data_IF_223022855727
#
_entry.id   IF_223022855727
#
_cell.length_a   1.000
_cell.length_b   1.000
_cell.length_c   1.000
_cell.angle_alpha   90.00
_cell.angle_beta   90.00
_cell.angle_gamma   90.00
#
_symmetry.space_group_name_H-M   'P 1'
#
loop_
_entity.id
_entity.type
_entity.pdbx_description
1 polymer ?
#
# COMPACT_ATOMS: atom_id res chain seq x y z
N UNK A 1 5.46 -0.99 -9.18
CA UNK A 1 4.42 -0.70 -10.32
C UNK A 1 5.55 -1.04 -11.33
N UNK A 2 6.44 -0.53 -11.57
CA UNK A 2 7.23 -0.70 -12.77
C UNK A 2 8.31 -2.25 -12.07
N UNK A 3 8.34 -2.84 -13.00
CA UNK A 3 9.65 -3.53 -12.70
C UNK A 3 11.10 -3.53 -13.51
N UNK A 4 11.11 -2.55 -14.64
CA UNK A 4 12.11 -1.86 -15.39
C UNK A 4 12.38 -0.23 -15.15
N UNK A 5 13.68 0.24 -14.46
CA UNK A 5 13.21 1.71 -14.63
C UNK A 5 13.48 1.94 -15.90
N UNK A 6 12.84 3.68 -16.12
CA UNK A 6 12.49 3.98 -17.20
C UNK A 6 13.58 5.10 -17.79
N UNK A 7 14.06 5.15 -18.51
CA UNK A 7 15.08 5.78 -19.21
C UNK A 7 15.09 7.40 -18.37
N UNK A 8 16.44 7.91 -17.82
CA UNK A 8 16.72 9.02 -17.33
C UNK A 8 15.72 9.59 -16.20
N UNK A 9 15.20 8.65 -15.69
CA UNK A 9 14.67 8.59 -14.29
C UNK A 9 13.19 9.45 -14.65
N UNK A 10 12.26 9.48 -16.02
CA UNK A 10 11.05 10.20 -16.21
C UNK A 10 10.33 9.28 -15.69
N UNK A 11 8.92 10.06 -15.98
CA UNK A 11 7.64 9.47 -15.41
C UNK A 11 7.40 8.27 -16.01
N UNK A 12 7.31 7.15 -15.59
CA UNK A 12 6.62 6.21 -16.71
C UNK A 12 4.98 6.58 -17.70
N UNK A 13 5.48 5.81 -18.51
CA UNK A 13 4.31 6.10 -19.66
C UNK A 13 3.26 4.90 -19.12
N UNK A 14 1.70 5.29 -19.73
CA UNK A 14 1.07 4.52 -19.77
C UNK A 14 1.02 3.01 -20.16
N UNK A 15 1.87 2.55 -21.24
CA UNK A 15 2.38 1.48 -21.89
C UNK A 15 2.75 0.55 -21.15
N UNK A 16 4.00 1.62 -20.15
CA UNK A 16 5.11 0.17 -19.24
C UNK A 16 4.44 0.20 -18.26
N UNK A 17 3.62 1.25 -17.43
CA UNK A 17 2.99 0.59 -16.28
C UNK A 17 2.01 -1.07 -16.84
N UNK A 18 0.79 -0.21 -18.14
CA UNK A 18 0.62 -1.52 -18.21
C UNK A 18 0.78 -2.95 -18.67
N UNK A 19 1.96 -3.02 -19.37
CA UNK A 19 2.92 -3.90 -19.74
C UNK A 19 3.65 -4.74 -18.35
N UNK A 20 3.81 -3.93 -16.94
CA UNK A 20 3.99 -4.75 -15.66
C UNK A 20 2.98 -5.00 -14.96
N UNK A 21 1.73 -4.33 -15.11
CA UNK A 21 0.21 -4.61 -14.28
C UNK A 21 0.14 -6.16 -13.76
N UNK A 22 0.36 -7.36 -15.22
CA UNK A 22 0.19 -8.66 -14.86
C UNK A 22 1.24 -9.23 -13.58
N UNK A 23 2.32 -8.77 -14.25
CA UNK A 23 3.38 -9.37 -12.76
C UNK A 23 2.93 -8.93 -11.28
N UNK A 24 2.88 -7.27 -11.15
CA UNK A 24 1.95 -6.75 -9.90
C UNK A 24 0.85 -7.84 -9.79
N UNK A 25 -0.12 -7.48 -10.27
CA UNK A 25 -1.66 -8.23 -9.68
C UNK A 25 -1.31 -9.60 -9.57
N UNK A 26 -0.06 -10.55 -10.08
CA UNK A 26 -0.23 -12.17 -9.42
C UNK A 26 0.58 -11.92 -8.28
N UNK A 27 1.39 -10.79 -7.91
CA UNK A 27 2.69 -10.37 -6.76
C UNK A 27 1.00 -10.56 -5.62
N UNK A 28 0.29 -9.70 -5.80
CA UNK A 28 -0.68 -9.48 -4.95
C UNK A 28 -1.76 -10.60 -5.03
N UNK A 29 -1.93 -11.01 -5.76
CA UNK A 29 -2.88 -12.68 -5.38
C UNK A 29 -2.26 -13.04 -4.59
N UNK A 30 -0.75 -13.89 -5.04
CA UNK A 30 0.45 -14.58 -4.56
C UNK A 30 0.02 -14.40 -2.49
N UNK A 31 0.32 -13.21 -2.44
CA UNK A 31 0.65 -12.75 -1.14
C UNK A 31 -0.65 -12.61 -0.19
N UNK A 32 -1.69 -12.38 -0.73
CA UNK A 32 -2.78 -12.17 -0.20
C UNK A 32 -2.97 -11.37 0.85
N UNK A 33 -2.33 -9.89 0.36
CA UNK A 33 -2.63 -9.12 1.79
C UNK A 33 -3.70 -8.69 2.47
N UNK A 34 -3.83 -8.55 3.67
CA UNK A 34 -5.59 -7.52 4.36
C UNK A 34 -5.21 -5.70 4.35
N UNK A 35 -3.60 -5.70 3.86
CA UNK A 35 -3.22 -4.49 3.72
C UNK A 35 -2.83 -3.99 2.92
N UNK A 36 -3.08 -3.31 2.02
CA UNK A 36 -1.76 -2.42 0.91
C UNK A 36 -1.81 -1.12 1.08
N UNK A 37 0.08 -0.78 1.45
CA UNK A 37 0.13 0.81 1.62
C UNK A 37 0.16 1.06 0.56
N UNK A 38 0.19 2.37 -0.39
CA UNK A 38 0.49 2.46 -1.58
C UNK A 38 1.48 3.73 -1.53
N UNK A 39 2.74 3.74 -1.88
CA UNK A 39 3.48 5.20 -1.90
C UNK A 39 3.71 5.66 -2.93
N UNK A 40 2.64 7.33 -3.32
CA UNK A 40 3.15 8.07 -3.97
C UNK A 40 1.62 7.92 -5.26
N UNK A 41 1.82 8.79 -6.13
CA UNK A 41 0.36 8.77 -6.92
C UNK A 41 -0.03 7.54 -7.68
N UNK A 42 1.88 7.18 -8.30
CA UNK A 42 1.18 5.83 -9.66
C UNK A 42 0.46 4.64 -8.94
N UNK A 43 1.24 4.38 -7.61
CA UNK A 43 0.55 3.25 -6.85
C UNK A 43 -0.43 3.24 -6.55
N UNK A 44 -1.28 4.49 -6.30
CA UNK A 44 -2.30 5.26 -5.73
C UNK A 44 -3.34 4.89 -6.91
N UNK A 45 -3.07 5.38 -7.99
CA UNK A 45 -4.00 5.40 -9.34
C UNK A 45 -4.18 3.71 -9.59
N UNK A 46 -3.25 3.18 -9.33
CA UNK A 46 -3.51 1.68 -9.66
C UNK A 46 -5.11 0.75 -9.49
N UNK A 47 -5.52 1.66 -8.04
CA UNK A 47 -6.67 0.91 -7.67
C UNK A 47 -7.91 1.87 -7.26
N UNK A 48 -7.25 3.47 -7.16
CA UNK A 48 -8.28 4.59 -7.68
C UNK A 48 -7.86 5.62 -8.69
N UNK A 49 -7.79 5.18 -9.96
CA UNK A 49 -7.43 6.08 -11.09
C UNK A 49 -8.53 7.32 -11.10
N UNK A 50 -9.22 7.64 -10.18
CA UNK A 50 -9.61 8.70 -10.87
C UNK A 50 -10.20 9.72 -9.55
N UNK A 51 -8.90 9.68 -8.85
CA UNK A 51 -8.90 10.12 -7.49
C UNK A 51 -8.10 10.46 -7.12
N UNK A 52 -7.93 11.70 -6.87
CA UNK A 52 -5.74 12.35 -6.23
C UNK A 52 -5.28 12.19 -4.76
N UNK A 53 -4.43 11.52 -5.20
CA UNK A 53 -3.68 11.15 -3.84
C UNK A 53 -3.62 12.37 -2.33
N UNK A 54 -3.32 13.22 -3.16
CA UNK A 54 -3.86 14.41 -2.11
C UNK A 54 -5.27 14.77 -1.34
N UNK A 55 -6.60 14.21 -2.22
CA UNK A 55 -7.91 14.13 -1.23
C UNK A 55 -7.67 12.96 -0.91
N UNK A 56 -6.92 11.98 -0.71
CA UNK A 56 -7.26 10.58 -0.29
C UNK A 56 -6.29 10.14 0.80
N UNK A 57 -5.15 11.40 1.09
CA UNK A 57 -3.87 10.53 1.40
C UNK A 57 -4.25 10.46 3.33
N UNK A 58 -3.97 9.50 3.91
CA UNK A 58 -3.92 8.37 5.04
C UNK A 58 -5.58 8.17 5.07
N UNK A 59 -6.45 8.16 4.29
CA UNK A 59 -7.96 7.72 4.20
C UNK A 59 -7.69 6.16 3.83
N UNK A 60 -8.13 5.60 4.80
CA UNK A 60 -8.42 4.39 4.60
C UNK A 60 -9.60 3.72 3.31
N UNK A 61 -9.27 3.11 2.27
CA UNK A 61 -10.39 2.73 1.15
C UNK A 61 -10.21 1.14 1.35
N UNK A 62 -11.75 0.77 1.13
CA UNK A 62 -11.78 -0.69 0.49
C UNK A 62 -11.75 -0.96 -1.45
N UNK A 63 -10.66 -1.80 -1.36
CA UNK A 63 -10.74 -2.40 -2.68
C UNK A 63 -10.79 -3.88 -2.49
N UNK A 64 -11.85 -4.41 -3.58
CA UNK A 64 -11.72 -5.63 -3.27
C UNK A 64 -11.41 -6.55 -1.95
N UNK A 65 -12.00 -5.89 -0.71
CA UNK A 65 -12.06 -6.78 0.39
C UNK A 65 -10.42 -6.24 1.25
N UNK A 66 -9.51 -5.41 0.24
CA UNK A 66 -8.68 -5.41 1.09
C UNK A 66 -8.28 -3.76 1.32
N UNK A 67 -7.79 -3.44 2.79
CA UNK A 67 -7.49 -2.05 3.00
C UNK A 67 -6.36 -1.54 2.02
N UNK A 68 -7.10 -0.52 1.34
CA UNK A 68 -5.66 0.59 0.78
C UNK A 68 -5.32 1.48 1.81
N UNK A 69 -4.04 1.92 1.97
CA UNK A 69 -4.00 3.21 2.97
C UNK A 69 -2.86 3.94 1.77
N UNK A 70 -3.71 4.96 1.29
CA UNK A 70 -2.46 6.04 0.52
C UNK A 70 -2.04 7.21 1.27
N UNK A 71 -0.32 6.67 0.88
CA UNK A 71 0.12 8.06 0.92
C UNK A 71 1.47 8.53 0.78
N UNK A 72 2.26 9.43 0.49
CA UNK A 72 3.14 10.42 0.00
C UNK A 72 4.27 9.43 -0.05
N UNK A 73 5.02 9.02 -1.33
CA UNK A 73 6.25 8.58 -1.10
C UNK A 73 7.06 9.08 -0.23
N UNK A 74 8.17 8.04 1.07
CA UNK A 74 9.25 8.92 1.13
C UNK A 74 10.12 9.82 0.75
N UNK A 75 10.37 9.94 -0.35
CA UNK A 75 11.01 10.60 -1.01
C UNK A 75 10.39 11.59 -1.07
N UNK A 76 9.50 11.93 -1.11
CA UNK A 76 8.43 13.45 -1.08
C UNK A 76 9.10 14.27 0.12
N UNK A 77 9.32 13.82 1.18
CA UNK A 77 9.77 14.79 2.60
C UNK A 77 10.63 14.89 2.12
N UNK A 78 12.32 14.60 1.41
CA UNK A 78 13.50 14.95 1.20
C UNK A 78 13.42 16.41 0.13
N UNK A 79 12.64 16.39 -0.61
CA UNK A 79 11.79 17.82 -1.19
C UNK A 79 11.23 18.59 -0.64
N UNK A 80 10.30 18.17 0.21
CA UNK A 80 9.54 19.02 1.11
C UNK A 80 9.55 18.50 2.23
N UNK A 81 10.07 18.91 3.42
CA UNK A 81 10.64 18.69 4.47
C UNK A 81 8.93 18.94 5.51
N UNK A 82 8.18 19.52 5.10
CA UNK A 82 6.88 19.93 5.69
C UNK A 82 5.87 18.77 5.46
N UNK A 83 6.39 17.74 4.60
CA UNK A 83 5.86 16.91 4.57
C UNK A 83 5.99 15.18 5.66
N UNK A 84 6.81 15.27 6.30
CA UNK A 84 7.56 14.69 7.11
C UNK A 84 6.39 14.19 8.02
N UNK A 85 5.70 15.05 9.22
CA UNK A 85 4.88 14.82 9.90
C UNK A 85 3.96 13.96 9.71
N UNK A 86 3.31 14.71 8.34
CA UNK A 86 2.30 13.84 7.79
C UNK A 86 2.29 12.60 7.24
N UNK A 87 3.61 12.29 7.05
CA UNK A 87 3.58 10.58 6.43
C UNK A 87 4.05 9.73 7.77
N UNK A 88 4.73 9.95 9.02
CA UNK A 88 4.70 9.77 10.06
C UNK A 88 3.45 9.53 10.75
N UNK A 89 2.60 10.09 10.57
CA UNK A 89 1.21 10.07 11.03
C UNK A 89 0.50 9.17 9.96
N UNK A 90 0.53 8.95 8.80
CA UNK A 90 0.00 8.05 8.02
C UNK A 90 0.77 6.48 8.32
N UNK A 91 2.14 6.56 8.27
CA UNK A 91 2.43 5.05 8.56
C UNK A 91 2.15 4.76 10.16
N UNK A 92 1.87 5.39 11.27
CA UNK A 92 1.26 4.90 12.13
C UNK A 92 -0.19 4.15 12.13
N UNK A 93 -1.02 4.87 11.41
CA UNK A 93 -2.18 4.32 10.85
C UNK A 93 -2.09 2.38 11.13
N UNK A 94 -0.88 2.22 9.91
CA UNK A 94 -0.52 1.02 9.53
C UNK A 94 -1.03 0.01 10.61
N UNK A 95 -0.24 0.16 11.87
CA UNK A 95 -0.25 -0.45 13.17
C UNK A 95 -1.44 -0.76 13.64
N UNK A 96 -2.55 0.39 13.58
CA UNK A 96 -3.97 -0.11 13.69
C UNK A 96 -4.63 -0.53 13.07
N UNK A 97 -4.36 -0.10 11.50
CA UNK A 97 -5.24 -1.21 10.76
C UNK A 97 -4.86 -2.96 10.80
N UNK A 98 -3.70 -3.51 11.16
CA UNK A 98 -2.91 -4.73 11.33
C UNK A 98 -3.70 -5.06 12.79
N UNK A 99 -3.64 -4.47 13.84
CA UNK A 99 -3.93 -4.83 15.18
C UNK A 99 -5.87 -4.87 14.56
N UNK A 100 -6.83 -4.28 14.45
CA UNK A 100 -8.01 -4.53 13.81
C UNK A 100 -8.63 -5.64 13.44
N UNK A 101 -7.36 -5.87 12.44
CA UNK A 101 -7.45 -7.38 11.71
C UNK A 101 -6.87 -8.73 12.64
N UNK A 102 -5.70 -8.47 13.54
CA UNK A 102 -5.53 -9.51 14.58
C UNK A 102 -6.82 -9.73 15.21
N UNK A 103 -7.44 -8.72 16.06
CA UNK A 103 -8.35 -8.92 16.44
C UNK A 103 -9.88 -9.23 16.56
N UNK A 104 -9.67 -9.15 14.74
CA UNK A 104 -10.94 -9.96 14.38
C UNK A 104 -10.13 -11.38 13.86
N UNK A 105 -8.98 -11.68 13.20
CA UNK A 105 -8.67 -13.01 13.28
C UNK A 105 -8.50 -14.35 14.83
N UNK A 106 -8.37 -13.65 15.95
CA UNK A 106 -8.40 -13.65 17.03
C UNK A 106 -9.99 -14.29 17.61
N UNK A 107 -11.10 -13.84 17.38
CA UNK A 107 -12.20 -13.92 17.22
C UNK A 107 -12.84 -15.16 16.85
N UNK A 108 -12.23 -15.04 15.37
CA UNK A 108 -12.68 -16.31 14.90
C UNK A 108 -11.95 -17.47 14.80
N UNK A 109 -10.44 -17.39 15.36
CA UNK A 109 -9.58 -18.33 15.72
C UNK A 109 -8.72 -18.51 16.60
N UNK A 110 -9.99 -19.29 17.95
CA UNK A 110 -9.36 -19.45 19.24
C UNK A 110 -8.14 -20.83 19.29
N UNK A 111 -8.50 -21.91 18.42
CA UNK A 111 -7.60 -22.97 18.15
C UNK A 111 -5.99 -22.73 17.79
N UNK A 112 -5.19 -21.89 17.01
CA UNK A 112 -3.91 -22.08 16.72
C UNK A 112 -3.61 -20.58 16.40
N UNK A 113 -3.00 -20.39 17.68
CA UNK A 113 -2.41 -18.94 17.90
C UNK A 113 -1.11 -19.00 18.19
N UNK A 114 -0.07 -20.10 17.72
CA UNK A 114 1.23 -19.69 17.82
C UNK A 114 1.96 -19.97 15.91
N UNK A 115 1.33 -20.68 15.12
CA UNK A 115 1.52 -21.00 14.24
C UNK A 115 2.11 -19.86 13.51
N UNK A 116 1.57 -18.68 13.36
CA UNK A 116 1.18 -17.18 12.47
C UNK A 116 2.39 -16.55 13.43
N UNK A 117 3.10 -16.27 14.28
CA UNK A 117 4.26 -15.72 14.64
C UNK A 117 5.57 -16.10 13.95
N UNK A 118 5.62 -17.52 14.40
CA UNK A 118 7.23 -17.91 13.60
C UNK A 118 7.63 -17.63 12.20
N UNK A 119 5.94 -16.96 11.15
CA UNK A 119 6.47 -17.15 10.11
C UNK A 119 6.19 -15.68 9.52
N UNK A 120 5.91 -14.39 10.30
CA UNK A 120 6.32 -13.25 10.29
C UNK A 120 8.31 -12.98 10.88
N UNK A 121 8.58 -13.56 11.35
CA UNK A 121 10.29 -13.22 11.44
C UNK A 121 11.23 -14.27 10.37
#
# INVERSE_FOLDING_TARGET
MLKCRPPSNRDPQLSEISACQPYLDLQISLVDPSVIVTLGRFSFAKFFPQVTLSESRGIVRDWKGIKILPVYHPAAALYNPSLKPKLIQDFQKITTLLAEKDNTSLSNIQTQPNTQLNLIE
#
